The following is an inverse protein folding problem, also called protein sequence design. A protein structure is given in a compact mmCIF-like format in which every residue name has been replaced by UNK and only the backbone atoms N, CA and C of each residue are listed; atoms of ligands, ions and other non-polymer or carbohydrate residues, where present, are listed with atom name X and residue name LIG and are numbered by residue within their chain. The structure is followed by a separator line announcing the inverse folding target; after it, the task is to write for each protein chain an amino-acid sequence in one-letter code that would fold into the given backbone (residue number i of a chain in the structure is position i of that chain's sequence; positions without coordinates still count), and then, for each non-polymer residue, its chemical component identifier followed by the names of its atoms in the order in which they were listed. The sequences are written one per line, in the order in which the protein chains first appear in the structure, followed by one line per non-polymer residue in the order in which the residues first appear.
data_IF_022114708277
#
_entry.id   IF_022114708277
#
_cell.length_a   1.000
_cell.length_b   1.000
_cell.length_c   1.000
_cell.angle_alpha   90.00
_cell.angle_beta   90.00
_cell.angle_gamma   90.00
#
_symmetry.space_group_name_H-M   'P 1'
#
loop_
_entity.id
_entity.type
_entity.pdbx_description
1 polymer ?
#
# COMPACT_ATOMS: atom_id res chain seq x y z
N UNK A 1 9.65 -18.48 -5.89
CA UNK A 1 9.19 -16.88 -5.87
C UNK A 1 10.06 -15.79 -5.69
N UNK A 2 11.02 -14.79 -6.12
CA UNK A 2 11.91 -13.95 -5.23
C UNK A 2 11.03 -12.96 -4.61
N UNK A 3 11.03 -12.76 -3.23
CA UNK A 3 10.15 -12.02 -2.69
C UNK A 3 10.47 -10.70 -2.82
N UNK A 4 9.19 -9.81 -3.33
CA UNK A 4 9.38 -8.17 -3.36
C UNK A 4 9.82 -7.30 -1.76
N UNK A 5 10.15 -6.47 -2.06
CA UNK A 5 11.23 -5.83 -1.20
C UNK A 5 10.02 -4.58 -0.96
N UNK A 6 9.86 -3.84 0.62
CA UNK A 6 9.51 -2.43 0.83
C UNK A 6 10.59 -1.51 0.19
N UNK A 7 9.76 -0.16 -0.26
CA UNK A 7 10.17 1.00 -0.87
C UNK A 7 11.03 1.69 0.72
N UNK A 8 12.06 2.06 1.10
CA UNK A 8 12.47 1.85 2.08
C UNK A 8 13.05 3.91 2.14
N UNK A 9 13.42 4.21 0.15
CA UNK A 9 13.58 5.61 0.63
C UNK A 9 12.46 6.33 0.48
N UNK A 10 12.32 7.33 1.09
CA UNK A 10 11.30 8.38 1.24
C UNK A 10 11.01 9.01 -0.15
N UNK A 11 12.45 9.09 -0.85
CA UNK A 11 12.57 9.99 -2.07
C UNK A 11 11.48 9.43 -2.89
N UNK A 12 11.79 8.15 -2.59
CA UNK A 12 11.54 7.21 -4.03
C UNK A 12 9.62 7.34 -3.77
N UNK A 13 9.52 7.21 -2.50
CA UNK A 13 8.12 6.80 -2.32
C UNK A 13 7.56 8.44 -2.81
N UNK A 14 7.92 8.91 -2.46
CA UNK A 14 7.55 10.81 -3.08
C UNK A 14 7.44 10.76 -4.88
N UNK A 15 8.96 10.37 -5.52
CA UNK A 15 8.65 10.40 -6.55
C UNK A 15 7.63 9.48 -7.37
N UNK A 16 7.15 8.37 -6.76
CA UNK A 16 6.22 7.25 -7.06
C UNK A 16 5.20 8.08 -6.91
N UNK A 17 4.58 8.72 -5.92
CA UNK A 17 3.18 9.50 -5.90
C UNK A 17 3.32 10.20 -7.08
N UNK A 18 4.29 11.11 -7.04
CA UNK A 18 4.22 12.42 -8.09
C UNK A 18 3.92 11.56 -9.65
N UNK A 19 4.47 10.56 -9.89
CA UNK A 19 4.21 9.91 -11.26
C UNK A 19 2.70 9.27 -10.68
N UNK A 20 2.22 8.68 -10.06
CA UNK A 20 0.82 7.91 -9.81
C UNK A 20 -0.47 9.33 -10.08
N UNK A 21 0.19 10.32 -9.63
CA UNK A 21 -0.84 11.40 -9.49
C UNK A 21 -0.77 12.11 -10.81
N UNK A 22 0.09 12.03 -11.53
CA UNK A 22 -0.01 12.68 -13.13
C UNK A 22 -1.12 11.91 -14.37
N UNK A 23 -0.67 10.61 -13.13
CA UNK A 23 -1.78 9.69 -14.20
C UNK A 23 -3.27 9.41 -13.92
N UNK A 24 -3.41 9.74 -12.43
CA UNK A 24 -5.42 9.71 -11.59
C UNK A 24 -4.78 10.04 -10.45
N UNK A 25 -5.92 10.57 -9.85
CA UNK A 25 -5.95 10.48 -8.43
C UNK A 25 -6.70 9.24 -8.08
N UNK A 26 -6.94 8.51 -8.53
CA UNK A 26 -7.18 6.85 -8.64
C UNK A 26 -5.92 6.12 -7.66
N UNK A 27 -4.93 6.11 -9.33
CA UNK A 27 -3.75 5.62 -9.25
C UNK A 27 -2.87 6.05 -7.99
N UNK A 28 -2.84 7.40 -7.85
CA UNK A 28 -2.40 8.29 -6.50
C UNK A 28 -2.77 7.51 -5.12
N UNK A 29 -4.04 7.75 -4.97
CA UNK A 29 -4.80 7.24 -3.95
C UNK A 29 -4.52 5.32 -3.73
N UNK A 30 -4.40 4.77 -4.85
CA UNK A 30 -4.27 3.54 -4.35
C UNK A 30 -2.74 3.40 -4.04
N UNK A 31 -1.97 3.92 -4.43
CA UNK A 31 -0.62 4.22 -3.63
C UNK A 31 -0.25 4.49 -2.09
N UNK A 32 -1.23 5.70 -1.53
CA UNK A 32 -0.98 6.07 -0.22
C UNK A 32 -2.01 5.13 0.65
N UNK A 33 -2.96 4.89 0.07
CA UNK A 33 -3.73 4.18 0.76
C UNK A 33 -2.71 2.64 1.09
N UNK A 34 -2.75 2.00 -0.01
CA UNK A 34 -1.80 0.62 0.19
C UNK A 34 -0.72 0.97 1.19
N UNK A 35 0.26 2.10 0.84
CA UNK A 35 1.45 2.14 2.19
C UNK A 35 1.14 3.01 3.49
N UNK A 36 -0.25 3.20 3.78
CA UNK A 36 -0.42 4.03 4.90
C UNK A 36 -1.65 2.92 5.60
N UNK A 37 -2.21 1.99 5.35
CA UNK A 37 -3.55 0.92 5.93
C UNK A 37 -2.65 -0.08 6.03
N UNK A 38 -1.56 -0.40 5.15
CA UNK A 38 -1.30 -2.14 5.23
C UNK A 38 -2.36 -3.39 5.17
N UNK A 39 -3.67 -2.80 4.27
CA UNK A 39 -3.87 -4.21 4.02
C UNK A 39 -3.39 -4.51 2.93
N UNK A 40 -3.99 -6.25 2.54
CA UNK A 40 -3.86 -6.45 1.23
C UNK A 40 -4.65 -6.42 -0.12
N UNK A 41 -3.65 -5.79 -1.01
CA UNK A 41 -4.30 -5.20 -2.38
C UNK A 41 -5.77 -6.05 -2.69
N UNK A 42 -6.14 -7.08 -2.49
CA UNK A 42 -7.28 -7.52 -2.69
C UNK A 42 -8.41 -7.45 -1.66
N UNK A 43 -8.19 -6.44 -0.67
CA UNK A 43 -9.02 -5.71 0.25
C UNK A 43 -9.22 -4.76 -0.18
N UNK A 44 -7.92 -3.39 -0.48
CA UNK A 44 -8.09 -2.39 -1.26
C UNK A 44 -9.00 -2.27 -1.94
N UNK A 45 -8.90 -3.05 -2.94
CA UNK A 45 -9.51 -3.55 -4.21
C UNK A 45 -10.72 -3.52 -4.34
N UNK A 46 -11.42 -3.93 -2.92
CA UNK A 46 -12.89 -3.80 -2.72
C UNK A 46 -13.62 -2.80 -2.31
N UNK A 47 -13.07 -2.23 -1.78
CA UNK A 47 -13.12 -0.67 -1.14
C UNK A 47 -13.89 0.00 -2.50
N UNK A 48 -15.78 0.58 -1.66
CA UNK A 48 -16.70 1.42 -1.99
C UNK A 48 -16.48 2.75 -1.35
N UNK A 49 -16.91 3.76 -2.07
CA UNK A 49 -17.00 5.14 -1.25
C UNK A 49 -18.19 4.72 -0.09
N UNK A 50 -18.92 4.49 0.76
CA UNK A 50 -19.28 4.35 1.17
C UNK A 50 -18.46 3.87 2.49
N UNK A 51 -17.38 2.44 2.33
CA UNK A 51 -16.57 2.26 3.08
C UNK A 51 -15.63 3.44 3.39
N UNK A 52 -14.99 4.30 2.87
CA UNK A 52 -14.33 5.54 3.15
C UNK A 52 -14.58 6.82 3.51
N UNK A 53 -16.23 6.76 3.09
CA UNK A 53 -16.64 8.33 3.27
C UNK A 53 -17.85 8.40 4.51
N UNK A 54 -18.42 9.45 4.72
CA UNK A 54 -19.32 9.15 5.59
C UNK A 54 -20.65 9.59 4.82
N UNK A 55 -21.87 9.13 5.70
CA UNK A 55 -23.00 8.94 4.01
C UNK A 55 -23.62 10.34 4.21
N UNK A 56 -23.93 11.11 4.86
CA UNK A 56 -24.21 12.22 5.20
C UNK A 56 -23.47 13.31 4.30
N UNK A 57 -22.27 13.32 4.55
CA UNK A 57 -21.60 14.57 3.75
C UNK A 57 -20.49 14.06 2.93
N UNK A 58 -20.43 12.71 2.62
CA UNK A 58 -19.27 12.52 1.78
C UNK A 58 -17.66 12.49 2.09
N UNK A 59 -17.45 13.29 3.90
CA UNK A 59 -16.29 13.18 4.01
C UNK A 59 -15.59 12.23 4.28
N UNK A 60 -14.39 12.26 4.63
CA UNK A 60 -13.78 10.57 4.60
C UNK A 60 -13.97 10.54 6.07
N UNK A 61 -13.50 8.87 5.86
CA UNK A 61 -14.02 8.65 8.04
C UNK A 61 -12.62 8.47 8.60
N UNK A 62 -12.83 8.37 9.85
CA UNK A 62 -11.26 8.40 10.55
C UNK A 62 -10.61 6.86 11.02
N UNK A 63 -11.64 5.92 10.38
CA UNK A 63 -11.50 4.60 10.51
C UNK A 63 -12.54 3.86 9.87
N UNK A 64 -12.26 2.44 9.09
CA UNK A 64 -12.88 1.75 8.58
C UNK A 64 -13.15 0.62 9.16
N UNK A 65 -14.25 -0.78 8.95
CA UNK A 65 -13.78 -1.59 9.59
C UNK A 65 -14.37 -2.71 8.22
N UNK A 66 -13.36 -3.80 8.26
CA UNK A 66 -13.63 -4.55 6.57
C UNK A 66 -13.83 -6.11 6.77
N UNK A 67 -14.13 -6.94 6.47
CA UNK A 67 -13.85 -8.42 6.55
C UNK A 67 -12.54 -8.30 5.67
N UNK A 68 -11.74 -8.80 5.77
CA UNK A 68 -10.52 -9.61 4.96
C UNK A 68 -11.14 -10.61 4.35
N UNK A 69 -10.92 -10.64 2.88
CA UNK A 69 -11.25 -11.80 1.79
C UNK A 69 -10.43 -13.05 2.10
N UNK A 70 -9.18 -12.94 2.46
CA UNK A 70 -8.46 -14.35 2.97
C UNK A 70 -8.38 -14.84 4.09
N UNK A 71 -8.50 -14.03 5.29
CA UNK A 71 -8.58 -14.59 6.62
C UNK A 71 -9.83 -14.55 7.37
N UNK A 72 -10.83 -14.18 6.50
CA UNK A 72 -12.70 -13.25 7.09
C UNK A 72 -12.55 -13.51 8.21
N UNK A 73 -11.63 -12.54 8.64
CA UNK A 73 -11.90 -11.75 10.00
C UNK A 73 -12.21 -10.44 9.88
N UNK A 74 -12.57 -9.84 10.81
CA UNK A 74 -13.08 -8.43 10.68
C UNK A 74 -11.88 -7.63 11.41
N UNK A 75 -11.43 -6.65 10.44
CA UNK A 75 -10.21 -5.71 10.95
C UNK A 75 -10.61 -4.38 11.01
N UNK A 76 -10.46 -3.60 11.82
CA UNK A 76 -10.69 -1.89 12.23
C UNK A 76 -9.17 -1.48 11.17
N UNK A 77 -8.83 -0.36 10.96
CA UNK A 77 -7.80 0.29 10.10
C UNK A 77 -8.44 1.95 10.50
N UNK A 78 -7.47 2.93 10.39
CA UNK A 78 -7.49 4.39 10.80
C UNK A 78 -7.06 5.07 9.94
N UNK A 79 -7.72 5.84 9.60
CA UNK A 79 -7.26 6.91 8.18
C UNK A 79 -6.62 8.20 8.66
N UNK A 80 -5.33 8.38 8.26
CA UNK A 80 -4.49 9.45 8.81
C UNK A 80 -4.92 10.63 8.02
N UNK A 81 -4.23 11.77 8.47
CA UNK A 81 -4.83 12.99 7.17
C UNK A 81 -3.87 13.07 5.45
N UNK A 82 -2.78 12.16 5.66
CA UNK A 82 -2.62 12.27 4.14
C UNK A 82 -3.42 11.20 3.50
N UNK A 83 -3.88 10.53 4.40
CA UNK A 83 -5.22 9.45 3.63
C UNK A 83 -6.69 9.91 2.98
N UNK A 84 -6.85 10.68 4.17
CA UNK A 84 -8.03 11.49 3.99
C UNK A 84 -8.09 12.71 3.34
N UNK A 85 -6.91 13.62 2.59
CA UNK A 85 -6.70 14.47 1.79
C UNK A 85 -6.48 13.65 0.07
N UNK A 86 -6.48 12.34 0.03
CA UNK A 86 -6.35 11.89 -1.07
C UNK A 86 -7.38 11.54 -1.18
N UNK A 87 -8.75 10.92 -0.52
CA UNK A 87 -10.13 10.78 -0.42
C UNK A 87 -10.50 12.02 -0.91
N UNK A 88 -10.71 12.90 -0.39
CA UNK A 88 -11.25 14.03 -0.74
C UNK A 88 -10.74 14.45 -2.18
N UNK A 89 -9.58 14.50 -2.48
CA UNK A 89 -9.05 14.61 -4.16
C UNK A 89 -9.86 14.04 -5.00
N UNK A 90 -10.05 12.72 -4.62
CA UNK A 90 -10.54 11.49 -5.38
C UNK A 90 -11.90 11.44 -5.30
N UNK A 91 -12.58 12.64 -4.83
CA UNK A 91 -13.79 12.51 -4.67
C UNK A 91 -14.67 13.64 -5.65
N UNK A 92 -13.67 14.62 -5.41
CA UNK A 92 -13.60 16.10 -6.07
C UNK A 92 -13.39 16.03 -7.40
N UNK A 93 -12.33 15.54 -8.09
CA UNK A 93 -11.97 14.98 -9.15
C UNK A 93 -12.67 13.78 -10.18
N UNK A 94 -13.58 13.49 -9.25
CA UNK A 94 -14.55 11.89 -10.18
C UNK A 94 -15.73 12.44 -9.63
N UNK A 95 -16.29 13.79 -9.58
CA UNK A 95 -17.76 13.85 -9.49
C UNK A 95 -18.43 13.55 -8.57
N UNK A 96 -18.02 13.08 -7.14
CA UNK A 96 -18.56 12.80 -6.32
C UNK A 96 -19.01 11.40 -6.13
N UNK A 97 -18.46 10.50 -6.88
CA UNK A 97 -19.13 9.06 -7.15
C UNK A 97 -20.45 8.81 -5.92
N UNK A 98 -21.21 7.74 -6.24
CA UNK A 98 -22.46 7.26 -5.87
C UNK A 98 -21.48 6.22 -4.74
N UNK A 99 -22.34 6.06 -3.08
CA UNK A 99 -21.82 5.18 -2.30
C UNK A 99 -21.37 3.93 -2.73
N UNK A 100 -21.90 2.80 -3.45
CA UNK A 100 -21.85 1.63 -4.39
C UNK A 100 -20.51 1.79 -5.14
N UNK A 101 -20.23 2.82 -5.35
CA UNK A 101 -19.24 2.55 -6.56
C UNK A 101 -18.18 2.04 -6.17
N UNK A 102 -17.31 0.82 -7.06
CA UNK A 102 -15.84 0.80 -6.39
C UNK A 102 -14.86 2.54 -6.50
N UNK A 103 -14.00 2.76 -5.19
CA UNK A 103 -13.14 3.31 -5.48
C UNK A 103 -12.31 3.35 -6.61
N UNK A 104 -11.45 1.73 -6.32
CA UNK A 104 -10.94 1.58 -7.62
C UNK A 104 -11.47 1.02 -9.04
N UNK A 105 -12.35 2.24 -9.62
CA UNK A 105 -12.99 1.52 -10.49
C UNK A 105 -12.28 1.08 -11.76
N UNK A 106 -12.25 -0.06 -12.50
CA UNK A 106 -12.48 -0.30 -13.48
C UNK A 106 -13.04 0.46 -14.86
N UNK A 107 -12.29 0.83 -15.41
CA UNK A 107 -12.67 1.17 -17.00
C UNK A 107 -13.64 0.09 -17.93
N UNK A 108 -13.36 -1.32 -17.22
CA UNK A 108 -14.61 -2.18 -18.27
C UNK A 108 -15.46 -2.89 -16.91
N UNK A 109 -16.41 -2.74 -18.07
CA UNK A 109 -17.90 -3.52 -16.99
C UNK A 109 -18.22 -2.23 -16.48
N UNK A 110 -19.18 -2.42 -15.72
CA UNK A 110 -20.35 -1.76 -15.04
C UNK A 110 -19.80 -1.77 -13.41
N UNK A 111 -19.34 -0.75 -13.01
CA UNK A 111 -18.92 -0.79 -11.50
C UNK A 111 -18.20 -2.00 -11.07
N UNK A 112 -17.02 -2.54 -11.61
CA UNK A 112 -16.30 -3.58 -11.34
C UNK A 112 -14.42 -2.87 -11.00
N UNK A 113 -14.60 -3.31 -9.89
CA UNK A 113 -13.04 -2.94 -9.45
C UNK A 113 -12.15 -3.34 -10.64
N UNK A 114 -10.95 -3.13 -10.17
CA UNK A 114 -9.73 -2.93 -11.41
C UNK A 114 -9.32 -5.02 -10.94
N UNK A 115 -8.45 -4.75 -11.69
CA UNK A 115 -8.11 -6.67 -11.25
C UNK A 115 -6.98 -7.06 -10.09
N UNK A 116 -6.21 -7.32 -9.53
CA UNK A 116 -4.98 -7.27 -9.13
C UNK A 116 -3.74 -7.14 -9.93
N UNK A 117 -3.62 -7.86 -10.92
CA UNK A 117 -2.81 -7.51 -11.91
C UNK A 117 -2.89 -6.47 -12.66
N UNK A 118 -4.19 -5.56 -12.76
CA UNK A 118 -4.15 -4.24 -13.50
C UNK A 118 -3.78 -3.19 -12.13
N UNK A 119 -3.28 -3.36 -11.19
CA UNK A 119 -3.02 -2.89 -10.08
C UNK A 119 -1.26 -2.83 -9.71
N UNK A 120 -1.04 -4.01 -10.23
CA UNK A 120 0.47 -4.45 -10.20
C UNK A 120 0.73 -4.17 -11.31
N UNK A 121 0.45 -3.91 -12.35
CA UNK A 121 1.31 -3.15 -13.91
C UNK A 121 0.83 -1.45 -13.55
N UNK A 122 -0.10 -0.83 -12.61
CA UNK A 122 0.07 0.62 -12.24
C UNK A 122 1.18 0.37 -11.57
N UNK A 123 1.50 -0.07 -10.23
CA UNK A 123 2.39 0.15 -9.32
C UNK A 123 4.09 -0.29 -9.96
N UNK A 124 4.08 -1.01 -10.90
CA UNK A 124 5.43 -1.81 -11.60
C UNK A 124 6.05 -0.75 -12.19
N UNK A 125 4.87 0.09 -13.56
CA UNK A 125 4.91 0.45 -14.26
C UNK A 125 5.66 2.18 -13.86
N UNK A 126 5.12 2.75 -12.61
CA UNK A 126 5.74 3.79 -11.89
C UNK A 126 7.12 3.77 -11.58
N UNK A 127 7.43 2.31 -11.25
CA UNK A 127 8.56 2.27 -10.74
C UNK A 127 9.72 1.94 -11.47
N UNK A 128 9.41 1.62 -12.74
CA UNK A 128 9.56 1.36 -14.44
C UNK A 128 10.41 2.54 -14.79
N UNK A 129 9.60 3.38 -14.49
CA UNK A 129 9.79 4.95 -15.22
C UNK A 129 10.73 5.80 -14.27
N UNK A 130 11.02 5.12 -13.13
CA UNK A 130 11.79 5.79 -11.89
C UNK A 130 13.37 4.85 -11.93
N UNK A 131 12.96 3.79 -13.10
CA UNK A 131 14.80 3.12 -13.06
C UNK A 131 14.33 2.19 -11.33
N UNK A 132 14.20 1.87 -11.18
CA UNK A 132 14.06 1.30 -9.73
C UNK A 132 13.31 -0.25 -10.09
N UNK A 133 12.55 -0.48 -11.22
CA UNK A 133 12.53 -1.76 -11.83
C UNK A 133 12.93 -1.73 -13.44
N UNK A 134 13.70 -2.85 -13.95
CA UNK A 134 14.52 -3.24 -15.40
C UNK A 134 13.91 -3.99 -15.40
N UNK A 135 13.60 -3.80 -17.15
CA UNK A 135 13.44 -5.06 -17.62
C UNK A 135 14.34 -5.01 -18.99
N UNK A 136 14.07 -6.56 -19.72
CA UNK A 136 15.16 -6.65 -21.04
C UNK A 136 13.81 -6.14 -22.03
N UNK A 137 14.49 -6.42 -23.05
CA UNK A 137 13.87 -5.79 -24.19
C UNK A 137 12.42 -7.20 -24.56
N UNK A 138 12.77 -8.36 -24.04
CA UNK A 138 11.74 -9.32 -23.81
C UNK A 138 10.68 -8.95 -22.88
N UNK A 139 10.94 -8.06 -22.60
CA UNK A 139 10.20 -7.74 -20.84
C UNK A 139 10.15 -8.53 -19.80
N UNK A 140 11.36 -9.38 -19.59
CA UNK A 140 11.73 -9.99 -18.35
C UNK A 140 12.29 -9.26 -17.27
N UNK A 141 12.10 -9.53 -16.67
CA UNK A 141 12.43 -8.63 -14.67
C UNK A 141 14.03 -9.22 -15.01
N UNK A 142 14.68 -8.18 -14.92
CA UNK A 142 16.51 -7.68 -14.92
C UNK A 142 16.70 -7.27 -13.51
N UNK A 143 16.21 -6.40 -12.89
CA UNK A 143 16.43 -6.00 -11.64
C UNK A 143 15.01 -5.21 -10.96
N UNK A 144 15.34 -5.44 -9.66
CA UNK A 144 13.86 -5.08 -8.62
C UNK A 144 12.87 -5.39 -8.99
N UNK A 145 12.26 -5.65 -7.79
CA UNK A 145 10.57 -5.78 -8.39
C UNK A 145 9.91 -5.48 -6.86
N UNK A 146 8.98 -4.90 -7.83
CA UNK A 146 7.89 -3.79 -7.32
C UNK A 146 6.78 -4.68 -7.41
N UNK A 147 5.86 -4.91 -5.96
CA UNK A 147 4.34 -5.76 -6.57
C UNK A 147 3.42 -4.95 -5.57
N UNK A 148 2.15 -5.46 -5.43
CA UNK A 148 1.30 -5.03 -4.78
C UNK A 148 1.55 -5.36 -3.11
N UNK A 149 2.73 -6.75 -3.05
CA UNK A 149 3.23 -6.99 -1.88
C UNK A 149 3.80 -6.16 -1.02
N UNK A 150 4.57 -5.51 -2.16
CA UNK A 150 5.49 -3.96 -1.59
C UNK A 150 5.18 -3.00 -0.93
N UNK A 151 3.41 -2.41 -1.46
CA UNK A 151 2.67 -1.44 -0.67
C UNK A 151 2.61 -1.74 0.86
N UNK A 152 2.33 -2.93 1.17
CA UNK A 152 2.26 -3.73 2.46
C UNK A 152 3.32 -3.54 3.57
N UNK A 153 4.37 -4.55 2.76
CA UNK A 153 5.97 -4.49 3.24
C UNK A 153 6.13 -2.93 3.62
N UNK A 154 5.94 -1.74 2.72
CA UNK A 154 6.55 -0.37 2.88
C UNK A 154 5.86 -0.24 4.12
N UNK A 155 4.44 -0.23 4.54
CA UNK A 155 3.97 0.07 5.81
C UNK A 155 4.51 -0.45 7.11
N UNK A 156 4.69 -1.65 6.76
CA UNK A 156 4.93 -2.30 7.87
C UNK A 156 6.22 -1.84 8.18
N UNK A 157 7.71 -1.57 7.47
CA UNK A 157 9.24 -1.00 7.19
C UNK A 157 8.92 0.10 7.87
N UNK A 158 8.34 1.05 7.29
CA UNK A 158 8.62 2.10 8.08
C UNK A 158 7.50 2.46 9.56
N UNK A 159 6.73 1.96 9.75
CA UNK A 159 5.90 1.71 10.99
C UNK A 159 7.01 1.42 11.75
N UNK A 160 7.95 0.10 11.54
CA UNK A 160 8.81 -0.31 12.66
C UNK A 160 10.00 0.29 12.78
N UNK A 161 10.40 1.22 12.00
CA UNK A 161 11.48 2.36 11.64
C UNK A 161 10.51 3.52 12.44
N UNK A 162 9.73 3.74 12.89
CA UNK A 162 9.09 4.86 13.60
C UNK A 162 8.57 4.20 15.14
N UNK A 163 9.24 2.84 15.48
CA UNK A 163 9.21 2.23 16.89
C UNK A 163 8.02 2.01 16.98
N UNK A 164 7.22 0.97 15.82
CA UNK A 164 5.72 0.38 16.09
C UNK A 164 6.36 -1.26 16.56
N UNK A 165 6.23 -1.38 17.81
CA UNK A 165 6.56 -3.08 18.33
C UNK A 165 6.44 -3.97 16.84
N UNK A 166 7.71 -4.88 17.16
CA UNK A 166 7.07 -6.34 15.97
C UNK A 166 5.96 -7.01 16.57
N UNK A 167 5.67 -7.05 18.26
CA UNK A 167 3.91 -7.52 18.60
C UNK A 167 3.27 -6.79 17.26
N UNK A 168 2.95 -5.76 17.89
CA UNK A 168 1.70 -4.85 17.31
C UNK A 168 1.82 -5.10 15.56
N UNK A 169 2.85 -4.89 15.02
CA UNK A 169 3.09 -5.41 13.83
C UNK A 169 2.36 -6.90 13.66
N UNK A 170 2.85 -8.16 13.89
CA UNK A 170 3.00 -9.21 14.09
C UNK A 170 1.04 -9.21 14.23
N UNK A 171 0.03 -8.50 15.07
CA UNK A 171 -1.60 -8.52 15.11
C UNK A 171 -1.91 -8.23 13.87
N UNK A 172 -1.31 -6.69 13.63
CA UNK A 172 -1.61 -5.96 12.05
C UNK A 172 -1.89 -6.68 10.76
N UNK A 173 -0.41 -7.71 10.93
CA UNK A 173 -0.56 -7.89 9.58
C UNK A 173 -1.25 -9.66 9.48
N UNK A 174 -1.83 -10.55 10.92
CA UNK A 174 -2.25 -11.75 11.28
C UNK A 174 -0.90 -12.99 10.98
N UNK A 175 0.13 -12.33 11.52
CA UNK A 175 1.60 -13.29 11.36
C UNK A 175 1.46 -14.18 12.43
N UNK A 176 2.37 -15.15 12.53
CA UNK A 176 2.22 -16.02 13.60
C UNK A 176 3.63 -15.96 14.25
N UNK A 177 4.47 -15.38 13.85
CA UNK A 177 5.83 -15.25 14.40
C UNK A 177 6.68 -14.20 14.65
N UNK A 178 7.17 -13.71 14.87
CA UNK A 178 8.45 -12.44 14.78
C UNK A 178 9.53 -12.32 13.90
N UNK A 179 9.87 -13.77 13.66
CA UNK A 179 10.73 -14.32 12.06
C UNK A 179 10.05 -13.83 11.30
N UNK A 180 8.56 -14.12 11.30
CA UNK A 180 7.85 -14.23 9.71
C UNK A 180 7.38 -12.82 9.40
N UNK A 181 7.18 -11.87 10.37
CA UNK A 181 7.30 -10.53 10.39
C UNK A 181 8.19 -9.39 10.23
N UNK A 182 9.27 -9.97 10.87
CA UNK A 182 10.78 -9.50 10.34
C UNK A 182 11.58 -9.65 9.03
N UNK A 183 11.13 -10.95 8.56
CA UNK A 183 11.64 -11.12 7.15
C UNK A 183 10.77 -10.30 6.11
N UNK A 184 9.14 -10.46 6.31
CA UNK A 184 7.80 -10.25 5.69
C UNK A 184 8.23 -8.03 5.60
N UNK A 185 8.73 -7.43 6.56
CA UNK A 185 9.00 -5.84 6.44
C UNK A 185 10.07 -5.79 5.95
N UNK A 186 11.43 -6.93 5.21
CA UNK A 186 12.74 -6.88 4.71
C UNK A 186 13.67 -6.56 5.68
N UNK A 187 13.88 -6.84 6.98
CA UNK A 187 14.97 -6.19 7.85
C UNK A 187 15.68 -7.38 7.46
N UNK A 188 16.99 -7.22 7.18
CA UNK A 188 17.87 -7.83 7.23
C UNK A 188 18.98 -7.98 7.72
N UNK A 189 19.80 -8.87 7.43
CA UNK A 189 21.21 -9.48 8.37
C UNK A 189 22.30 -8.25 8.58
N UNK A 190 22.03 -7.58 7.79
CA UNK A 190 22.94 -5.69 7.61
C UNK A 190 22.55 -5.14 8.69
N UNK A 191 21.01 -4.84 8.77
CA UNK A 191 20.69 -4.27 9.33
C UNK A 191 20.55 -4.51 11.07
N UNK A 192 20.72 -5.84 11.33
CA UNK A 192 20.73 -6.27 12.56
C UNK A 192 22.55 -5.99 12.89
N UNK A 193 23.60 -6.18 11.98
CA UNK A 193 25.07 -6.03 12.50
C UNK A 193 24.79 -4.40 12.35
N UNK A 194 24.31 -3.41 11.97
CA UNK A 194 23.96 -2.46 12.54
C UNK A 194 23.69 -1.80 13.87
N UNK A 195 22.97 -2.82 14.00
CA UNK A 195 22.37 -2.42 15.83
C UNK A 195 23.78 -2.88 16.85
N UNK A 196 24.76 -3.63 16.50
CA UNK A 196 25.74 -3.90 17.37
C UNK A 196 27.03 -3.12 17.17
N UNK A 197 27.02 -2.47 16.01
CA UNK A 197 28.16 -1.23 15.50
C UNK A 197 27.80 0.07 15.75
N UNK A 198 26.61 0.08 15.87
CA UNK A 198 25.83 1.16 17.00
C UNK A 198 25.78 1.32 18.41
N UNK A 199 25.53 -0.46 18.83
CA UNK A 199 25.85 -0.48 20.26
C UNK A 199 27.19 -0.02 21.03
N UNK A 200 28.25 1.11 20.61
CA UNK A 200 29.55 1.27 21.05
C UNK A 200 29.31 2.44 22.17
N UNK A 201 29.25 0.88 23.52
CA UNK A 201 28.97 1.32 25.00
C UNK A 201 30.36 1.71 25.73
N UNK A 202 30.94 2.66 25.80
CA UNK A 202 31.83 2.73 26.58
C UNK A 202 33.23 3.29 25.30
#
# INVERSE_FOLDING_TARGET
MKSVEPIRDTKTIKNMRAILKSQSTRNELLFILGINVGLRISDILKLKVKDLTKLNTKAPKDYVIITEIKTRKTKKFYIGDIVKKEIENYMKENDNPGFDTYIFLSRKGINMPITRQQAYRIINNAAESLGIVERNDQGNLIHGEIGTHTLRKTFGYHSFQNGTSLELLMDLFNHSSKTQTLRYIGITEEQKKDVYLKSNLG
#
